data_IF_502263584256
#
_entry.id   IF_502263584256
#
_cell.length_a   1.000
_cell.length_b   1.000
_cell.length_c   1.000
_cell.angle_alpha   90.00
_cell.angle_beta   90.00
_cell.angle_gamma   90.00
#
_symmetry.space_group_name_H-M   'P 1'
#
loop_
_entity.id
_entity.type
_entity.pdbx_description
1 polymer ?
#
# COMPACT_ATOMS: atom_id res chain seq x y z
N UNK A 1 8.74 30.37 15.18
CA UNK A 1 9.28 30.78 13.49
C UNK A 1 10.26 29.61 13.22
N UNK A 2 9.84 29.21 11.91
CA UNK A 2 10.80 28.19 11.44
C UNK A 2 11.96 28.79 10.79
N UNK A 3 13.14 27.88 11.26
CA UNK A 3 14.71 28.29 11.06
C UNK A 3 14.76 28.69 9.10
N UNK A 4 15.73 29.76 9.18
CA UNK A 4 15.95 29.54 7.65
C UNK A 4 16.57 28.75 6.81
N UNK A 5 17.17 28.02 7.68
CA UNK A 5 18.69 27.23 6.63
C UNK A 5 18.55 26.00 6.24
N UNK A 6 17.13 25.83 6.27
CA UNK A 6 17.03 24.46 5.08
C UNK A 6 16.04 24.69 4.25
N UNK A 7 16.22 25.05 2.59
CA UNK A 7 15.22 24.90 1.74
C UNK A 7 14.76 23.07 1.56
N UNK A 8 13.23 23.23 2.49
CA UNK A 8 12.38 22.09 2.27
C UNK A 8 13.01 21.57 0.34
N UNK A 9 12.91 20.35 0.60
CA UNK A 9 13.35 19.41 -0.60
C UNK A 9 12.03 19.75 -1.71
N UNK A 10 12.28 19.73 -2.78
CA UNK A 10 11.50 20.42 -3.68
C UNK A 10 9.99 19.71 -4.26
N UNK A 11 9.13 20.70 -3.62
CA UNK A 11 7.77 19.69 -3.41
C UNK A 11 7.29 19.70 -4.80
N UNK A 12 6.47 18.40 -5.84
CA UNK A 12 6.23 18.92 -6.98
C UNK A 12 5.27 20.01 -7.25
N UNK A 13 5.64 20.10 -8.40
CA UNK A 13 4.79 21.50 -9.21
C UNK A 13 2.92 21.27 -9.07
N UNK A 14 2.69 20.32 -8.66
CA UNK A 14 1.15 19.85 -8.94
C UNK A 14 1.00 18.60 -8.02
N UNK A 15 -0.41 18.55 -7.22
CA UNK A 15 -0.55 17.36 -6.59
C UNK A 15 -0.57 15.86 -6.83
N UNK A 16 0.13 15.09 -6.13
CA UNK A 16 0.04 13.86 -6.65
C UNK A 16 -1.62 13.74 -6.97
N UNK A 17 -2.84 14.03 -6.56
CA UNK A 17 -4.04 13.34 -6.51
C UNK A 17 -4.92 14.40 -7.33
N UNK A 18 -4.78 15.65 -7.10
CA UNK A 18 -5.73 16.12 -7.86
C UNK A 18 -5.54 16.64 -9.11
N UNK A 19 -3.67 16.55 -9.03
CA UNK A 19 -2.99 17.39 -10.24
C UNK A 19 -3.06 19.37 -10.02
N UNK A 20 -4.01 19.61 -9.14
CA UNK A 20 -3.84 21.37 -9.13
C UNK A 20 -2.29 21.59 -8.93
N UNK A 21 -2.00 22.86 -9.42
CA UNK A 21 -0.89 23.77 -8.95
C UNK A 21 -0.77 23.67 -7.40
N UNK A 22 0.42 23.77 -7.36
CA UNK A 22 0.76 23.24 -5.94
C UNK A 22 2.11 24.79 -5.46
N UNK A 23 1.79 25.14 -4.30
CA UNK A 23 2.70 25.90 -3.74
C UNK A 23 3.87 25.12 -3.36
N UNK A 24 5.41 25.51 -3.60
CA UNK A 24 6.65 24.83 -3.15
C UNK A 24 6.53 24.83 -1.35
N UNK A 25 5.45 25.73 -0.62
CA UNK A 25 5.84 25.63 0.97
C UNK A 25 4.86 24.61 1.34
N UNK A 26 3.16 24.37 0.57
CA UNK A 26 2.21 24.01 0.81
C UNK A 26 2.63 22.66 1.00
N UNK A 27 2.18 22.55 2.73
CA UNK A 27 2.77 20.83 2.87
C UNK A 27 1.28 19.54 2.88
N UNK A 28 -0.22 20.81 2.37
CA UNK A 28 -1.27 20.46 2.28
C UNK A 28 -1.78 20.81 1.04
N UNK A 29 -2.32 20.02 -0.30
CA UNK A 29 -3.07 21.02 -1.40
C UNK A 29 -4.53 21.45 -0.76
N UNK A 30 -4.40 22.57 -0.92
CA UNK A 30 -5.40 23.97 -0.71
C UNK A 30 -6.78 23.53 -1.32
N UNK A 31 -6.94 22.47 -2.30
CA UNK A 31 -7.91 21.97 -2.96
C UNK A 31 -8.91 20.30 -2.65
N UNK A 32 -7.62 19.64 -2.34
CA UNK A 32 -7.86 18.44 -2.40
C UNK A 32 -7.95 17.85 -0.79
N UNK A 33 -7.13 19.00 0.30
CA UNK A 33 -6.70 18.79 1.58
C UNK A 33 -5.63 17.22 1.77
N UNK A 34 -5.24 16.75 0.68
CA UNK A 34 -4.39 15.67 0.69
C UNK A 34 -2.64 16.06 0.86
N UNK A 35 -2.07 15.30 1.93
CA UNK A 35 -0.86 15.90 2.17
C UNK A 35 -0.21 15.37 1.22
N UNK A 36 1.02 16.48 1.17
CA UNK A 36 2.32 16.20 -0.11
C UNK A 36 3.80 16.05 0.69
N UNK A 37 4.72 15.06 0.03
CA UNK A 37 5.92 14.53 0.37
C UNK A 37 6.00 13.61 1.42
N UNK A 38 6.30 14.22 2.25
CA UNK A 38 6.33 13.27 3.20
C UNK A 38 5.01 13.46 4.56
N UNK A 39 4.46 14.54 4.36
CA UNK A 39 2.54 14.30 5.07
C UNK A 39 1.78 13.78 4.63
N UNK A 40 2.11 12.67 3.58
CA UNK A 40 0.81 12.17 2.93
C UNK A 40 0.93 10.97 4.21
N UNK A 41 -0.28 10.68 4.37
CA UNK A 41 -1.21 9.53 4.83
C UNK A 41 -0.65 8.43 4.87
N UNK A 42 -0.80 8.41 6.27
CA UNK A 42 0.11 6.82 6.82
C UNK A 42 -0.18 5.17 5.29
N UNK A 43 -1.26 5.16 5.29
CA UNK A 43 -2.15 4.26 4.51
C UNK A 43 -0.81 4.47 2.72
N UNK A 44 -0.31 5.43 2.81
CA UNK A 44 0.45 5.29 1.73
C UNK A 44 1.60 5.60 1.19
N UNK A 45 2.33 5.35 3.23
CA UNK A 45 3.75 5.43 3.34
C UNK A 45 4.24 3.92 2.89
N UNK A 46 5.47 3.12 3.02
CA UNK A 46 5.77 1.88 2.34
C UNK A 46 5.55 0.91 3.67
N UNK A 47 5.36 1.27 4.70
CA UNK A 47 4.91 0.47 6.03
C UNK A 47 3.49 0.31 5.87
N UNK A 48 2.70 1.62 6.24
CA UNK A 48 1.34 1.24 5.59
C UNK A 48 0.77 0.35 4.50
N UNK A 49 1.42 0.65 3.53
CA UNK A 49 0.83 -0.41 2.43
C UNK A 49 1.60 -2.04 3.05
N UNK A 50 2.66 -1.83 3.35
CA UNK A 50 3.23 -3.47 3.32
C UNK A 50 1.53 -3.98 4.78
N UNK A 51 1.28 -3.21 5.69
CA UNK A 51 0.36 -3.27 6.74
C UNK A 51 -1.19 -3.66 6.06
N UNK A 52 -1.50 -2.62 5.69
CA UNK A 52 -2.94 -3.05 4.76
C UNK A 52 -2.68 -3.94 3.61
N UNK A 53 -1.52 -4.49 3.29
CA UNK A 53 -1.95 -5.61 2.09
C UNK A 53 -2.04 -7.03 2.69
N UNK A 54 -1.59 -7.38 4.16
CA UNK A 54 -1.50 -8.17 4.98
C UNK A 54 -3.00 -8.47 6.28
N UNK A 55 -3.26 -7.08 6.29
CA UNK A 55 -4.28 -7.24 7.83
C UNK A 55 -5.66 -6.76 7.07
N UNK A 56 -6.24 -6.26 5.80
CA UNK A 56 -7.59 -5.66 5.00
C UNK A 56 -7.43 -6.15 3.84
N UNK A 57 -7.08 -5.59 3.25
CA UNK A 57 -7.14 -5.46 1.62
C UNK A 57 -5.95 -6.55 0.73
N UNK A 58 -5.36 -7.54 1.29
CA UNK A 58 -4.91 -8.89 0.51
C UNK A 58 -4.19 -7.93 -1.03
N UNK A 59 -4.55 -8.51 -1.82
CA UNK A 59 -4.35 -8.61 -3.06
C UNK A 59 -4.78 -6.80 -3.70
N UNK A 60 -5.26 -6.70 -3.31
CA UNK A 60 -6.16 -5.26 -3.44
C UNK A 60 -5.40 -3.98 -2.88
N UNK A 61 -4.24 -4.01 -1.87
CA UNK A 61 -3.09 -3.50 -1.77
C UNK A 61 -2.65 -2.62 -2.61
N UNK A 62 -2.43 -3.30 -4.00
CA UNK A 62 -1.47 -3.11 -5.17
C UNK A 62 -2.12 -1.43 -5.68
N UNK A 63 -3.54 -1.74 -5.69
CA UNK A 63 -4.34 -0.37 -5.24
C UNK A 63 -3.64 1.27 -5.07
N UNK A 64 -3.05 0.81 -3.60
CA UNK A 64 -2.65 2.30 -3.10
C UNK A 64 -1.06 2.23 -3.63
N UNK A 65 -0.19 0.98 -3.77
CA UNK A 65 0.89 1.26 -4.99
C UNK A 65 1.02 2.05 -5.77
N UNK A 66 0.32 2.14 -6.87
CA UNK A 66 0.08 2.55 -7.62
C UNK A 66 -0.33 4.32 -7.72
N UNK A 67 -0.67 4.09 -6.88
CA UNK A 67 -0.97 5.47 -6.55
C UNK A 67 -0.06 6.23 -5.71
N UNK A 68 0.81 5.71 -5.18
CA UNK A 68 1.33 6.26 -4.02
C UNK A 68 2.19 7.56 -4.40
N UNK A 69 2.71 8.44 -4.25
CA UNK A 69 3.86 9.39 -5.03
C UNK A 69 5.30 8.81 -4.19
N UNK A 70 4.95 8.29 -3.11
CA UNK A 70 6.41 8.53 -2.17
C UNK A 70 7.33 7.07 -3.11
N UNK A 71 6.73 6.10 -4.03
CA UNK A 71 7.40 4.98 -4.64
C UNK A 71 8.00 5.69 -6.03
N UNK A 72 8.82 5.46 -6.13
CA UNK A 72 9.49 5.37 -8.11
C UNK A 72 9.09 4.61 -8.74
N UNK A 73 9.13 4.66 -9.85
CA UNK A 73 8.38 3.71 -11.24
C UNK A 73 8.85 2.37 -11.19
N UNK A 74 9.92 2.32 -10.84
CA UNK A 74 10.79 0.85 -10.70
C UNK A 74 10.23 0.05 -8.87
N UNK A 75 10.19 1.28 -7.76
CA UNK A 75 9.81 0.37 -6.81
C UNK A 75 8.25 -0.09 -6.54
N UNK A 76 7.24 0.51 -7.61
CA UNK A 76 6.22 0.51 -7.51
C UNK A 76 5.89 -0.90 -8.00
N UNK A 77 6.13 -1.63 -9.24
CA UNK A 77 6.79 -2.72 -9.86
C UNK A 77 7.42 -4.10 -8.59
N UNK A 78 8.08 -3.45 -7.71
CA UNK A 78 8.68 -4.40 -7.05
C UNK A 78 7.63 -4.82 -5.97
N UNK A 79 6.93 -3.73 -5.46
CA UNK A 79 6.13 -3.79 -4.18
C UNK A 79 5.30 -4.33 -4.60
N UNK A 80 4.26 -4.09 -5.93
CA UNK A 80 2.90 -4.88 -6.83
C UNK A 80 3.58 -6.31 -6.68
N UNK A 81 4.82 -6.26 -7.42
CA UNK A 81 4.98 -8.04 -7.23
C UNK A 81 5.21 -8.44 -6.09
N UNK A 82 6.07 -8.13 -5.20
CA UNK A 82 6.18 -8.39 -3.50
C UNK A 82 4.49 -8.72 -3.27
N UNK A 83 3.70 -7.80 -3.07
CA UNK A 83 2.00 -7.94 -2.51
C UNK A 83 1.39 -9.17 -3.01
N UNK A 84 1.48 -9.37 -4.54
CA UNK A 84 1.08 -10.53 -5.33
C UNK A 84 1.38 -11.53 -5.02
N UNK A 85 2.74 -12.03 -5.19
CA UNK A 85 3.84 -13.01 -4.94
C UNK A 85 3.31 -13.92 -3.35
N UNK A 86 3.55 -12.36 -1.75
CA UNK A 86 2.80 -12.87 -0.87
C UNK A 86 1.58 -13.38 -0.75
N UNK A 87 0.73 -12.60 -1.26
CA UNK A 87 -0.83 -12.84 -1.37
C UNK A 87 -1.12 -14.65 -1.96
N UNK A 88 -0.20 -14.93 -3.20
CA UNK A 88 -0.92 -15.86 -3.92
C UNK A 88 -0.07 -17.28 -2.82
N UNK A 89 1.06 -16.63 -2.22
CA UNK A 89 1.71 -17.87 -1.04
C UNK A 89 0.71 -18.22 -0.25
N UNK A 90 0.22 -17.20 0.75
CA UNK A 90 -0.87 -17.18 1.71
C UNK A 90 -1.74 -18.30 1.36
N UNK A 91 -2.52 -17.82 0.01
CA UNK A 91 -3.70 -18.19 -0.74
C UNK A 91 -3.71 -19.64 -1.17
N UNK A 92 -2.36 -20.44 -1.59
CA UNK A 92 -2.01 -21.14 -1.53
C UNK A 92 -1.94 -22.42 -0.45
N UNK A 93 -1.37 -21.80 0.72
CA UNK A 93 -1.29 -22.48 1.87
C UNK A 93 -2.51 -22.71 2.59
N UNK A 94 -3.45 -21.68 2.70
CA UNK A 94 -4.96 -21.65 2.64
C UNK A 94 -5.18 -23.07 2.39
N UNK A 95 -5.14 -22.55 1.04
CA UNK A 95 -6.11 -23.80 0.32
C UNK A 95 -5.65 -25.45 0.40
N UNK A 96 -3.99 -25.85 0.56
CA UNK A 96 -4.21 -26.74 1.30
C UNK A 96 -4.65 -27.44 2.15
N UNK A 97 -4.47 -26.40 3.53
CA UNK A 97 -4.83 -26.66 4.88
C UNK A 97 -6.43 -26.68 4.51
N UNK A 98 -7.37 -26.13 3.55
CA UNK A 98 -8.82 -26.66 3.96
C UNK A 98 -9.22 -27.81 3.32
N UNK A 99 -8.13 -27.88 2.04
CA UNK A 99 -8.14 -29.98 1.54
C UNK A 99 -7.71 -30.56 2.23
N UNK A 100 -6.50 -30.83 2.93
CA UNK A 100 -6.13 -31.53 4.16
C UNK A 100 -7.71 -31.95 5.01
N UNK A 101 -7.97 -30.74 5.56
CA UNK A 101 -9.05 -30.71 6.86
C UNK A 101 -10.33 -31.09 5.95
N UNK A 102 -10.72 -30.92 4.73
CA UNK A 102 -12.18 -32.09 3.93
C UNK A 102 -11.66 -33.39 3.71
N UNK A 103 -10.58 -33.66 3.42
CA UNK A 103 -10.19 -35.17 3.38
C UNK A 103 -10.14 -36.08 4.98
N UNK A 104 -9.56 -35.14 5.95
CA UNK A 104 -9.62 -35.67 7.06
C UNK A 104 -11.50 -35.51 7.68
N UNK A 105 -12.32 -34.54 7.45
CA UNK A 105 -13.76 -34.74 7.96
C UNK A 105 -14.19 -36.16 7.11
N UNK A 106 -14.29 -35.93 5.83
CA UNK A 106 -14.86 -37.14 5.28
C UNK A 106 -14.42 -38.52 5.88
N UNK A 107 -13.20 -39.03 6.03
CA UNK A 107 -12.93 -39.96 6.31
C UNK A 107 -12.78 -40.35 7.65
N UNK A 108 -13.70 -39.04 8.73
CA UNK A 108 -13.82 -39.29 10.10
C UNK A 108 -15.65 -39.77 10.08
N UNK A 109 -16.07 -39.11 8.79
CA UNK A 109 -17.71 -39.39 8.20
C UNK A 109 -18.08 -40.77 7.97
N UNK A 110 -16.97 -41.44 7.43
CA UNK A 110 -17.36 -43.11 6.97
C UNK A 110 -16.55 -43.83 8.10
N UNK A 111 -15.95 -43.14 8.90
CA UNK A 111 -15.96 -44.61 10.27
C UNK A 111 -16.83 -44.82 10.77
N UNK A 112 -17.73 -43.82 10.82
CA UNK A 112 -19.41 -44.31 11.59
C UNK A 112 -20.10 -45.29 11.09
#
# INVERSE_FOLDING_TARGET
>A
MPDPAFPAPPLPAACWSCAKPLDPFDRYCRFCGHGQGDNVAWYYQRWGIALSSVLGLGPFAVVMVVRSPLLSGVERWVWSAAILGVNAWLGWRFYKTVMTMNAFITSAMQGF
#
